data_IF_813747685163
#
_entry.id   IF_813747685163
#
_cell.length_a   1.000
_cell.length_b   1.000
_cell.length_c   1.000
_cell.angle_alpha   90.00
_cell.angle_beta   90.00
_cell.angle_gamma   90.00
#
_symmetry.space_group_name_H-M   'P 1'
#
loop_
_entity.id
_entity.type
_entity.pdbx_description
1 polymer ?
#
# COMPACT_ATOMS: atom_id res chain seq x y z
N UNK A 1 6.09 1.14 -20.14
CA UNK A 1 6.36 0.36 -18.94
C UNK A 1 6.87 -0.91 -18.31
N UNK A 2 7.66 -0.71 -17.97
CA UNK A 2 8.33 -1.88 -17.42
C UNK A 2 8.86 -1.60 -15.93
N UNK A 3 9.35 -2.82 -15.40
CA UNK A 3 9.61 -2.77 -13.69
C UNK A 3 11.12 -3.86 -13.89
N UNK A 4 11.57 -3.86 -15.08
CA UNK A 4 12.26 -5.78 -14.91
C UNK A 4 13.52 -5.19 -14.61
N UNK A 5 14.10 -5.78 -13.15
CA UNK A 5 15.68 -6.27 -12.13
C UNK A 5 14.87 -4.45 -11.06
N UNK A 6 13.82 -4.28 -11.19
CA UNK A 6 13.70 -3.55 -9.67
C UNK A 6 12.68 -4.38 -8.53
N UNK A 7 13.17 -3.68 -7.40
CA UNK A 7 13.03 -4.79 -6.29
C UNK A 7 11.87 -4.20 -5.55
N UNK A 8 10.86 -4.91 -4.97
CA UNK A 8 9.16 -4.00 -4.47
C UNK A 8 8.89 -4.75 -3.48
N UNK A 9 8.97 -4.12 -1.91
CA UNK A 9 8.70 -4.38 -0.79
C UNK A 9 6.88 -4.60 -0.76
N UNK A 10 5.94 -5.52 -0.60
CA UNK A 10 4.66 -5.17 -0.37
C UNK A 10 4.17 -5.44 0.77
N UNK A 11 4.06 -4.49 1.61
CA UNK A 11 3.49 -4.99 2.89
C UNK A 11 1.88 -5.00 3.03
N UNK A 12 1.69 -6.24 3.85
CA UNK A 12 -0.24 -6.10 3.61
C UNK A 12 -0.59 -7.19 2.18
N UNK A 13 0.40 -7.82 1.68
CA UNK A 13 0.61 -8.58 0.50
C UNK A 13 -0.60 -9.57 0.52
N UNK A 14 -1.17 -10.08 1.84
CA UNK A 14 -2.53 -11.07 2.16
C UNK A 14 -3.31 -10.57 2.22
N UNK A 15 -3.71 -8.90 1.89
CA UNK A 15 -5.20 -8.59 2.65
C UNK A 15 -5.41 -7.92 0.73
N UNK A 16 -6.98 -7.56 0.74
CA UNK A 16 -7.66 -7.85 -0.20
C UNK A 16 -7.51 -7.07 -1.88
N UNK A 17 -6.31 -6.28 -1.65
CA UNK A 17 -5.43 -6.17 -2.83
C UNK A 17 -4.21 -6.28 -3.11
N UNK A 18 -3.77 -7.29 -2.29
CA UNK A 18 -2.49 -7.62 -2.52
C UNK A 18 -2.19 -8.68 -3.77
N UNK A 19 -3.19 -10.01 -3.70
CA UNK A 19 -3.18 -10.96 -4.79
C UNK A 19 -3.01 -9.85 -6.38
N UNK A 20 -3.81 -8.97 -6.31
CA UNK A 20 -3.98 -8.21 -7.65
C UNK A 20 -3.07 -7.13 -7.82
N UNK A 21 -2.05 -6.49 -6.74
CA UNK A 21 -1.26 -5.61 -6.92
C UNK A 21 -0.03 -6.45 -7.00
N UNK A 22 0.20 -7.52 -6.39
CA UNK A 22 1.37 -9.10 -6.80
C UNK A 22 1.41 -9.37 -8.23
N UNK A 23 0.63 -9.98 -8.85
CA UNK A 23 0.65 -9.78 -10.21
C UNK A 23 0.74 -9.14 -10.95
N UNK A 24 -0.02 -8.08 -10.87
CA UNK A 24 0.10 -7.48 -11.84
C UNK A 24 1.61 -6.19 -11.49
N UNK A 25 2.49 -6.75 -10.46
CA UNK A 25 4.14 -6.05 -10.54
C UNK A 25 4.64 -7.16 -11.29
N UNK A 26 4.91 -8.22 -10.54
CA UNK A 26 5.32 -9.77 -11.56
C UNK A 26 5.26 -9.14 -13.12
N UNK A 27 4.32 -9.11 -13.28
CA UNK A 27 3.76 -9.44 -14.86
C UNK A 27 4.94 -8.16 -15.27
N UNK A 28 5.04 -7.01 -14.88
CA UNK A 28 5.93 -5.91 -15.52
C UNK A 28 7.29 -6.35 -15.37
N UNK A 29 7.63 -7.69 -14.68
CA UNK A 29 9.43 -8.01 -14.68
C UNK A 29 10.24 -7.44 -13.22
N UNK A 30 8.77 -7.21 -12.26
CA UNK A 30 9.61 -6.96 -10.80
C UNK A 30 9.44 -8.13 -9.72
N UNK A 31 10.57 -8.01 -9.50
CA UNK A 31 11.25 -9.03 -8.09
C UNK A 31 10.35 -8.25 -6.92
N UNK A 32 9.62 -9.19 -6.08
CA UNK A 32 8.96 -9.48 -4.91
C UNK A 32 9.28 -9.57 -3.66
N UNK A 33 9.24 -8.86 -2.67
CA UNK A 33 9.58 -9.46 -1.41
C UNK A 33 7.78 -9.23 -0.70
N UNK A 34 7.03 -9.93 -0.20
CA UNK A 34 6.04 -9.75 0.38
C UNK A 34 5.81 -10.01 1.65
N UNK A 35 5.40 -9.00 2.65
CA UNK A 35 4.86 -9.34 4.22
C UNK A 35 3.40 -9.59 4.47
N UNK A 36 3.15 -9.88 5.55
CA UNK A 36 2.25 -9.80 6.07
C UNK A 36 1.82 -10.78 7.34
N UNK A 37 0.95 -10.67 8.35
CA UNK A 37 0.76 -11.92 9.49
C UNK A 37 0.92 -13.39 9.10
N UNK A 38 0.15 -13.35 7.87
CA UNK A 38 0.24 -15.65 8.02
C UNK A 38 0.88 -15.61 6.37
N UNK A 39 1.61 -16.24 6.94
CA UNK A 39 2.98 -16.84 5.79
C UNK A 39 1.73 -17.65 4.55
N UNK A 40 1.34 -18.29 4.96
CA UNK A 40 0.43 -19.45 4.52
C UNK A 40 -0.31 -18.84 3.02
N UNK A 41 -1.24 -17.67 3.39
CA UNK A 41 -1.74 -16.81 2.17
C UNK A 41 -0.38 -16.16 1.25
N UNK A 42 0.43 -15.61 1.77
CA UNK A 42 1.75 -14.85 1.20
C UNK A 42 2.25 -16.35 0.36
N UNK A 43 2.55 -17.12 0.21
CA UNK A 43 3.23 -18.10 -0.28
C UNK A 43 2.23 -18.88 -1.72
N UNK A 44 0.80 -19.08 -0.96
CA UNK A 44 -0.19 -18.93 -2.34
C UNK A 44 -0.17 -17.60 -3.37
N UNK A 45 0.10 -16.50 -3.17
CA UNK A 45 -0.02 -15.54 -3.75
C UNK A 45 1.47 -15.37 -4.64
N UNK A 46 2.59 -15.44 -3.62
CA UNK A 46 3.92 -15.66 -4.19
C UNK A 46 4.15 -16.73 -5.59
N UNK A 47 3.70 -18.26 -5.46
CA UNK A 47 3.04 -19.01 -6.29
C UNK A 47 2.67 -18.79 -7.56
N UNK A 48 1.68 -18.46 -7.39
CA UNK A 48 0.44 -17.84 -8.47
C UNK A 48 1.41 -16.75 -9.32
N UNK A 49 2.69 -15.64 -8.88
CA UNK A 49 2.51 -14.45 -9.49
C UNK A 49 4.20 -15.15 -10.00
N UNK A 50 4.76 -16.55 -9.99
CA UNK A 50 5.76 -16.98 -10.61
C UNK A 50 6.91 -16.85 -9.61
N UNK A 51 7.05 -16.72 -8.35
CA UNK A 51 7.89 -17.03 -7.39
C UNK A 51 8.09 -15.41 -6.74
N UNK A 52 8.07 -15.22 -5.43
CA UNK A 52 8.05 -13.91 -4.26
C UNK A 52 9.02 -14.49 -3.38
N UNK A 53 9.71 -13.46 -2.88
CA UNK A 53 10.27 -13.49 -1.35
C UNK A 53 9.10 -13.42 -0.15
N UNK A 54 8.68 -14.18 0.50
CA UNK A 54 7.81 -14.51 1.61
C UNK A 54 8.10 -14.12 3.09
N UNK A 55 7.49 -13.49 3.79
CA UNK A 55 7.65 -13.06 5.22
C UNK A 55 6.69 -12.63 6.16
N UNK A 56 6.42 -13.92 7.26
CA UNK A 56 5.40 -13.25 8.15
C UNK A 56 6.36 -12.27 9.44
N UNK A 57 5.53 -11.22 9.40
CA UNK A 57 5.68 -9.92 10.23
C UNK A 57 5.11 -9.21 10.48
N UNK A 58 4.67 -9.16 12.17
CA UNK A 58 4.09 -7.99 12.53
C UNK A 58 4.62 -6.62 12.34
N UNK A 59 4.23 -5.95 11.63
CA UNK A 59 4.43 -4.35 11.34
C UNK A 59 4.25 -3.41 12.49
N UNK A 60 3.93 -3.67 13.61
CA UNK A 60 3.72 -2.84 14.93
C UNK A 60 5.09 -3.44 15.51
N UNK A 61 6.15 -4.25 15.12
CA UNK A 61 6.90 -4.23 15.42
C UNK A 61 8.15 -3.84 14.55
N UNK A 62 8.89 -2.27 15.25
CA UNK A 62 9.72 -1.84 14.22
C UNK A 62 11.01 -2.67 13.84
N UNK A 63 11.19 -3.05 15.09
CA UNK A 63 13.00 -3.88 14.92
C UNK A 63 12.63 -5.24 14.08
N UNK A 64 11.63 -6.14 13.72
CA UNK A 64 11.03 -7.30 12.64
C UNK A 64 11.15 -6.62 11.35
N UNK A 65 10.57 -4.92 11.08
CA UNK A 65 10.13 -4.22 10.25
C UNK A 65 11.61 -3.61 9.33
N UNK A 66 12.42 -3.57 10.80
CA UNK A 66 13.58 -3.77 10.19
C UNK A 66 14.57 -4.56 9.40
N UNK A 67 14.35 -5.42 10.43
CA UNK A 67 14.72 -7.09 9.76
C UNK A 67 14.64 -7.11 8.63
N UNK A 68 13.02 -7.12 8.10
CA UNK A 68 12.52 -7.65 6.85
C UNK A 68 13.14 -6.60 5.99
N UNK A 69 13.13 -5.51 5.96
CA UNK A 69 13.93 -4.96 4.57
C UNK A 69 15.51 -4.50 4.78
N UNK A 70 15.99 -4.94 5.56
CA UNK A 70 17.62 -5.90 5.92
C UNK A 70 17.63 -6.79 5.00
N UNK A 71 16.81 -8.05 5.17
CA UNK A 71 16.71 -8.77 4.57
C UNK A 71 16.75 -8.74 2.65
N UNK A 72 15.62 -8.09 2.19
CA UNK A 72 15.32 -7.57 1.23
C UNK A 72 16.60 -7.51 0.60
N UNK A 73 17.48 -6.17 1.06
CA UNK A 73 18.88 -5.81 1.13
C UNK A 73 20.36 -6.73 0.63
N UNK A 74 19.96 -7.49 1.46
CA UNK A 74 21.44 -8.74 2.01
C UNK A 74 20.77 -9.64 0.42
N UNK A 75 19.57 -10.31 0.24
CA UNK A 75 19.37 -11.04 -0.80
C UNK A 75 19.26 -10.37 -2.50
N UNK A 76 18.51 -8.92 -2.62
CA UNK A 76 18.65 -8.85 -3.78
C UNK A 76 19.34 -7.55 -3.96
N UNK A 77 20.60 -7.32 -3.21
CA UNK A 77 21.12 -5.96 -3.83
C UNK A 77 20.56 -4.71 -3.58
N UNK A 78 19.50 -4.49 -3.88
CA UNK A 78 18.53 -3.31 -3.66
C UNK A 78 17.42 -3.36 -2.90
N UNK A 79 16.52 -2.61 -3.16
CA UNK A 79 15.36 -2.41 -3.37
C UNK A 79 14.30 -0.94 -3.44
N UNK A 80 13.64 -0.89 -4.27
CA UNK A 80 13.30 -0.34 -5.54
C UNK A 80 12.09 0.57 -4.85
N UNK A 81 11.22 0.16 -3.73
CA UNK A 81 10.03 0.34 -3.82
C UNK A 81 9.80 -0.03 -2.56
N UNK A 82 8.47 0.60 -2.06
CA UNK A 82 7.35 0.11 -0.91
C UNK A 82 6.07 0.41 -1.33
N UNK A 83 5.09 -0.41 -1.65
CA UNK A 83 3.74 -0.42 -1.37
C UNK A 83 3.06 -1.03 -0.23
N UNK A 84 2.65 -0.29 0.28
CA UNK A 84 1.96 -0.20 1.67
C UNK A 84 0.50 -0.30 1.69
N UNK A 85 -0.03 -1.55 1.16
CA UNK A 85 -1.42 -1.79 1.63
C UNK A 85 -2.24 -2.26 2.46
N UNK A 86 -1.19 -2.03 3.64
CA UNK A 86 -1.86 -2.53 5.30
C UNK A 86 -3.32 -1.18 5.12
N UNK A 87 -4.29 -2.07 5.68
CA UNK A 87 -5.47 -1.37 5.86
C UNK A 87 -6.73 -2.65 6.54
N UNK A 88 -7.51 -1.89 6.53
CA UNK A 88 -9.58 -2.22 6.71
C UNK A 88 -9.88 -1.21 7.28
N UNK A 89 -11.28 -1.75 6.85
CA UNK A 89 -12.41 -0.38 7.15
C UNK A 89 -13.73 -1.62 8.11
N UNK A 90 -13.82 -1.06 8.89
CA UNK A 90 -15.25 -1.21 9.84
C UNK A 90 -15.91 -0.15 10.34
N UNK A 91 -17.49 -0.35 10.03
CA UNK A 91 -18.39 0.85 10.17
C UNK A 91 -18.13 1.16 11.87
N UNK A 92 -18.04 2.66 11.33
CA UNK A 92 -18.06 3.35 13.05
C UNK A 92 -19.20 3.98 13.59
N UNK A 93 -19.51 4.09 14.44
CA UNK A 93 -20.26 5.18 15.59
C UNK A 93 -20.26 6.84 14.89
N UNK A 94 -21.16 7.11 14.92
CA UNK A 94 -21.49 8.86 14.68
C UNK A 94 -20.34 9.47 15.15
N UNK A 95 -19.89 10.55 15.39
CA UNK A 95 -18.53 11.29 16.32
C UNK A 95 -18.79 11.65 17.95
N UNK A 96 -19.81 11.18 18.03
CA UNK A 96 -20.47 11.43 19.78
C UNK A 96 -20.38 10.55 20.29
N UNK A 97 -20.46 9.34 19.49
CA UNK A 97 -20.49 7.76 19.71
C UNK A 97 -19.34 7.22 19.89
N UNK A 98 -18.65 7.47 18.96
CA UNK A 98 -16.87 6.87 18.66
C UNK A 98 -16.12 6.42 19.53
N UNK A 99 -15.88 5.25 19.42
CA UNK A 99 -14.89 4.29 20.20
C UNK A 99 -13.59 4.99 20.34
N UNK A 100 -13.24 5.05 21.19
CA UNK A 100 -11.30 5.55 21.43
C UNK A 100 -10.57 4.32 21.10
N UNK A 101 -11.29 2.77 20.96
CA UNK A 101 -11.17 1.83 21.51
C UNK A 101 -10.64 1.68 19.76
N UNK A 102 -11.31 1.65 18.79
CA UNK A 102 -11.66 2.14 17.62
C UNK A 102 -10.11 2.79 16.81
N UNK A 103 -10.53 4.20 17.87
CA UNK A 103 -9.19 4.93 17.74
C UNK A 103 -8.12 4.36 17.13
N UNK A 104 -7.52 3.71 18.09
CA UNK A 104 -6.67 3.13 18.66
C UNK A 104 -6.21 2.22 17.92
N UNK A 105 -7.12 1.34 17.25
CA UNK A 105 -7.08 0.00 16.18
C UNK A 105 -6.61 0.65 14.93
N UNK A 106 -7.62 2.08 14.42
CA UNK A 106 -7.08 2.64 13.58
C UNK A 106 -5.58 2.96 13.09
N UNK A 107 -5.38 3.92 14.45
CA UNK A 107 -4.00 4.23 14.70
C UNK A 107 -3.02 3.32 14.26
N UNK A 108 -3.18 1.99 15.09
CA UNK A 108 -1.85 0.81 14.74
C UNK A 108 -1.62 0.34 14.04
N UNK A 109 -3.20 0.07 13.16
CA UNK A 109 -3.04 -0.54 11.64
C UNK A 109 -2.80 0.81 10.46
N UNK A 110 -3.05 1.85 10.40
CA UNK A 110 -2.85 2.38 9.22
C UNK A 110 -1.58 3.61 9.57
N UNK A 111 -1.47 4.14 10.31
CA UNK A 111 -0.26 4.91 11.17
C UNK A 111 0.78 4.44 11.33
N UNK A 112 0.77 3.30 12.66
CA UNK A 112 2.06 2.89 13.23
C UNK A 112 2.82 1.77 12.51
N UNK A 113 2.40 1.16 11.50
CA UNK A 113 2.50 0.29 10.66
C UNK A 113 2.85 0.67 9.74
N UNK A 114 2.83 1.76 8.98
CA UNK A 114 3.18 2.67 8.01
C UNK A 114 4.81 3.61 8.18
N UNK A 115 4.24 4.14 9.64
CA UNK A 115 5.62 4.56 9.75
C UNK A 115 6.79 3.88 10.03
N UNK A 116 6.80 2.73 10.80
CA UNK A 116 7.47 1.72 10.80
C UNK A 116 7.86 1.03 9.59
N UNK A 117 7.31 0.66 8.74
CA UNK A 117 8.22 0.80 7.16
C UNK A 117 8.56 1.43 6.54
N UNK A 118 8.06 2.83 6.95
CA UNK A 118 8.71 3.83 5.89
C UNK A 118 10.04 4.68 6.93
N UNK A 119 9.77 4.05 8.10
CA UNK A 119 11.80 4.39 8.52
C UNK A 119 12.35 3.35 8.29
N UNK A 120 12.13 2.05 7.89
CA UNK A 120 12.60 0.98 8.00
C UNK A 120 13.34 1.09 6.40
N UNK A 121 12.51 1.54 5.34
CA UNK A 121 12.74 1.21 3.88
C UNK A 121 13.47 2.82 3.28
N UNK A 122 13.16 4.03 4.30
CA UNK A 122 13.56 4.89 3.29
C UNK A 122 15.10 5.39 2.87
N UNK A 123 16.05 4.94 3.93
CA UNK A 123 17.28 4.62 3.98
C UNK A 123 17.50 4.45 2.31
N UNK A 124 16.95 3.07 2.25
CA UNK A 124 17.47 1.86 1.05
C UNK A 124 16.89 2.42 -0.29
N UNK A 125 15.13 2.86 0.02
CA UNK A 125 14.62 3.39 -1.33
C UNK A 125 15.95 5.16 -1.75
N UNK A 126 16.24 5.77 -0.80
CA UNK A 126 16.74 6.88 -1.27
C UNK A 126 18.38 6.16 -1.67
N UNK A 127 19.00 5.19 -1.29
CA UNK A 127 20.05 4.54 -2.16
C UNK A 127 20.35 4.04 -3.31
N UNK A 128 18.57 3.58 -3.61
CA UNK A 128 18.40 2.91 -5.08
C UNK A 128 18.69 4.13 -6.19
N UNK A 129 17.92 5.44 -5.72
CA UNK A 129 18.40 6.53 -6.56
C UNK A 129 16.69 6.95 -8.04
N UNK A 130 15.82 5.63 -7.08
CA UNK A 130 14.94 5.70 -7.96
C UNK A 130 13.77 5.27 -6.80
N UNK A 131 13.63 5.51 -5.59
CA UNK A 131 12.58 4.95 -4.77
C UNK A 131 11.06 4.88 -5.12
N UNK A 132 10.69 4.46 -4.49
CA UNK A 132 8.84 5.11 -5.19
C UNK A 132 8.43 4.05 -3.44
N UNK A 133 7.45 4.86 -3.38
CA UNK A 133 6.89 5.05 -2.20
C UNK A 133 5.17 5.00 -2.41
N UNK A 134 4.23 3.89 -2.26
CA UNK A 134 2.72 3.75 -2.50
C UNK A 134 1.86 3.02 -1.77
N UNK A 135 0.89 4.31 -1.19
CA UNK A 135 -0.29 4.05 0.00
C UNK A 135 -1.51 3.92 -1.13
N UNK A 136 -2.43 3.69 -0.69
CA UNK A 136 -4.10 3.41 -0.88
C UNK A 136 -5.12 4.20 0.10
N UNK A 137 -5.34 5.22 -0.40
CA UNK A 137 -5.97 5.63 0.51
C UNK A 137 -7.50 6.43 0.26
N UNK A 138 -8.66 6.33 0.56
CA UNK A 138 -10.31 6.58 0.57
C UNK A 138 -10.69 8.51 0.25
N UNK A 139 -11.41 8.34 -0.33
CA UNK A 139 -11.79 9.73 -0.69
C UNK A 139 -12.22 10.53 0.48
N UNK A 140 -12.55 9.80 1.43
CA UNK A 140 -12.79 10.25 3.18
C UNK A 140 -11.56 10.85 3.44
N UNK A 141 -10.48 10.60 3.28
CA UNK A 141 -9.89 11.51 4.16
C UNK A 141 -9.46 12.63 4.18
N UNK A 142 -10.08 12.91 2.35
CA UNK A 142 -10.36 14.51 2.77
C UNK A 142 -11.71 15.03 2.96
N UNK A 143 -12.96 14.30 2.72
CA UNK A 143 -14.11 14.79 2.78
C UNK A 143 -14.56 13.60 4.11
N UNK A 144 -14.32 13.77 5.44
CA UNK A 144 -14.73 12.71 6.20
C UNK A 144 -16.41 13.59 6.37
N UNK A 145 -16.74 12.02 6.82
CA UNK A 145 -18.25 12.34 7.60
C UNK A 145 -18.50 12.15 8.91
N UNK A 146 -19.07 12.36 9.73
CA UNK A 146 -19.67 12.12 11.16
C UNK A 146 -19.61 10.54 11.45
N UNK A 147 -19.96 9.64 10.28
CA UNK A 147 -20.05 8.03 11.03
C UNK A 147 -18.35 7.24 10.38
N UNK A 148 -17.55 8.53 9.66
CA UNK A 148 -16.53 7.74 9.50
C UNK A 148 -14.77 8.55 10.28
N UNK A 149 -14.77 8.95 10.89
CA UNK A 149 -14.26 10.38 11.56
C UNK A 149 -13.07 9.47 11.87
N UNK A 150 -13.13 8.27 13.04
CA UNK A 150 -11.77 7.80 13.50
C UNK A 150 -10.40 7.16 11.91
N UNK A 151 -11.42 6.73 11.10
CA UNK A 151 -10.66 6.22 10.27
C UNK A 151 -10.56 7.02 9.13
N UNK A 152 -11.21 7.72 8.83
CA UNK A 152 -11.10 9.34 8.18
C UNK A 152 -9.44 9.83 8.40
N UNK A 153 -9.85 9.96 10.16
CA UNK A 153 -8.38 10.94 10.08
C UNK A 153 -7.24 10.23 10.48
N UNK A 154 -7.32 8.55 10.83
CA UNK A 154 -6.16 7.60 10.44
C UNK A 154 -5.64 7.97 9.13
N UNK A 155 -6.34 7.75 7.91
CA UNK A 155 -5.84 7.96 6.35
C UNK A 155 -5.87 9.59 6.31
N UNK A 156 -6.28 10.20 7.08
CA UNK A 156 -5.59 11.74 6.47
C UNK A 156 -4.45 12.11 7.66
N UNK A 157 -3.47 11.57 8.36
CA UNK A 157 -2.53 11.03 8.86
C UNK A 157 -1.50 10.50 8.42
N UNK A 158 -1.85 8.88 7.69
CA UNK A 158 -1.01 8.31 6.25
C UNK A 158 -0.85 9.06 5.28
N UNK A 159 -1.84 9.81 4.81
CA UNK A 159 -1.51 10.78 3.66
C UNK A 159 -0.37 12.08 3.84
N UNK A 160 -0.65 12.40 4.87
CA UNK A 160 0.46 13.38 5.63
C UNK A 160 1.72 13.46 5.96
N UNK A 161 0.95 12.30 6.18
CA UNK A 161 3.21 11.08 6.21
C UNK A 161 4.01 10.87 4.61
N UNK A 162 2.68 10.76 3.96
CA UNK A 162 3.25 10.21 2.38
C UNK A 162 3.70 11.58 1.59
N UNK A 163 2.83 12.61 1.97
CA UNK A 163 3.61 14.13 1.65
C UNK A 163 4.87 14.52 2.38
N UNK A 164 4.99 14.37 3.42
CA UNK A 164 6.30 14.48 4.31
C UNK A 164 7.27 13.62 3.73
N UNK A 165 7.04 12.47 3.50
CA UNK A 165 8.29 11.68 2.49
C UNK A 165 8.09 12.35 1.13
N UNK A 166 7.22 12.49 0.17
CA UNK A 166 7.84 13.06 -0.55
C UNK A 166 8.53 14.86 -0.75
N UNK A 167 8.37 15.52 0.23
CA UNK A 167 9.52 16.47 0.47
C UNK A 167 10.25 15.96 0.96
N UNK A 168 10.87 15.24 1.51
CA UNK A 168 12.49 14.26 1.92
C UNK A 168 12.55 13.68 0.31
N UNK A 169 11.85 13.38 -0.57
CA UNK A 169 12.65 12.63 -1.98
C UNK A 169 12.88 13.75 -2.52
N UNK A 170 12.52 14.91 -2.88
CA UNK A 170 12.82 16.11 -3.27
C UNK A 170 14.41 16.37 -3.92
N UNK A 171 14.42 15.91 -5.55
CA UNK A 171 15.82 16.05 -5.53
C UNK A 171 16.87 14.74 -5.34
N UNK A 172 15.92 13.92 -5.41
CA UNK A 172 16.84 12.33 -5.53
C UNK A 172 16.44 11.08 -6.26
N UNK A 173 15.02 11.40 -6.73
CA UNK A 173 15.24 10.41 -7.88
C UNK A 173 13.79 9.71 -7.18
N UNK A 174 13.94 9.39 -5.77
CA UNK A 174 12.28 9.13 -5.72
C UNK A 174 11.38 9.78 -5.09
N UNK A 175 10.56 8.88 -5.08
CA UNK A 175 8.94 9.31 -5.28
C UNK A 175 7.75 8.56 -3.97
N UNK A 176 6.96 9.64 -3.48
CA UNK A 176 6.07 9.24 -2.86
C UNK A 176 4.55 9.40 -3.08
N UNK A 177 3.66 8.70 -3.47
CA UNK A 177 2.67 8.93 -4.15
C UNK A 177 0.95 8.42 -3.42
N UNK A 178 -0.02 9.10 -3.65
CA UNK A 178 -0.95 8.39 -2.52
C UNK A 178 -2.36 8.24 -4.29
N UNK A 179 -2.62 6.64 -4.22
CA UNK A 179 -3.74 6.44 -4.83
C UNK A 179 -5.00 6.58 -4.22
N UNK A 180 -5.78 7.51 -5.01
CA UNK A 180 -7.41 7.71 -3.93
C UNK A 180 -8.43 6.83 -4.68
N UNK A 181 -9.29 6.11 -3.99
CA UNK A 181 -10.34 5.15 -4.45
C UNK A 181 -11.42 5.30 -3.09
N UNK A 182 -12.54 4.69 -4.18
CA UNK A 182 -13.73 4.22 -3.82
C UNK A 182 -13.40 2.63 -2.90
N UNK A 183 -14.87 2.34 -3.00
CA UNK A 183 -15.29 1.18 -2.27
C UNK A 183 -14.33 0.23 -3.76
N UNK A 184 -13.50 -0.85 -3.14
CA UNK A 184 -12.58 -1.89 -3.69
C UNK A 184 -13.81 -3.04 -4.25
N UNK A 185 -13.80 -3.36 -5.24
CA UNK A 185 -14.28 -4.20 -5.40
C UNK A 185 -13.07 -5.28 -6.50
N UNK A 186 -13.10 -6.82 -5.56
CA UNK A 186 -12.26 -7.90 -6.53
C UNK A 186 -12.79 -8.20 -7.70
N UNK A 187 -11.94 -8.84 -8.65
CA UNK A 187 -12.21 -10.37 -9.07
C UNK A 187 -13.40 -11.28 -8.72
N UNK A 188 -12.93 -11.61 -7.40
CA UNK A 188 -13.80 -12.57 -6.56
C UNK A 188 -14.85 -12.27 -5.98
N UNK A 189 -14.88 -11.24 -5.71
CA UNK A 189 -16.44 -10.47 -5.18
C UNK A 189 -17.27 -10.30 -6.20
N UNK A 190 -16.77 -10.50 -7.33
CA UNK A 190 -17.75 -10.13 -8.49
C UNK A 190 -18.34 -11.75 -9.11
N UNK A 191 -17.39 -12.59 -8.74
CA UNK A 191 -17.97 -14.00 -8.57
C UNK A 191 -18.96 -14.37 -8.06
N UNK A 192 -18.70 -14.60 -6.34
CA UNK A 192 -19.32 -14.51 -5.08
C UNK A 192 -20.82 -13.49 -5.08
N UNK A 193 -21.04 -12.60 -5.35
CA UNK A 193 -22.50 -11.55 -5.74
C UNK A 193 -22.65 -10.70 -7.35
N UNK A 194 -22.40 -11.72 -7.91
CA UNK A 194 -22.79 -11.27 -9.22
C UNK A 194 -23.36 -10.07 -9.09
N UNK A 195 -24.92 -10.42 -9.11
CA UNK A 195 -26.27 -8.87 -8.73
C UNK A 195 -25.88 -7.83 -8.30
N UNK A 196 -24.81 -8.11 -7.46
CA UNK A 196 -24.41 -6.64 -6.83
C UNK A 196 -24.08 -5.70 -7.70
N UNK A 197 -24.73 -4.60 -7.59
CA UNK A 197 -24.05 -3.10 -7.93
C UNK A 197 -23.02 -2.52 -7.76
N UNK A 198 -21.77 -2.48 -8.31
CA UNK A 198 -20.31 -2.30 -8.07
C UNK A 198 -20.00 -0.94 -9.18
N UNK A 199 -21.00 0.13 -9.42
CA UNK A 199 -20.73 1.33 -10.43
C UNK A 199 -20.03 2.21 -9.69
N UNK A 200 -20.57 2.00 -7.96
CA UNK A 200 -19.49 3.12 -7.36
C UNK A 200 -18.01 2.55 -6.55
N UNK A 201 -17.96 1.33 -7.50
CA UNK A 201 -16.33 0.80 -6.82
C UNK A 201 -15.36 0.73 -7.43
N UNK A 202 -14.14 1.01 -6.96
CA UNK A 202 -12.95 0.93 -7.83
C UNK A 202 -12.29 -0.43 -7.84
N UNK A 203 -12.50 -1.01 -9.14
CA UNK A 203 -11.54 -2.36 -9.14
C UNK A 203 -10.45 -2.55 -8.94
N UNK A 204 -9.68 -3.13 -8.52
CA UNK A 204 -8.93 -3.87 -8.04
C UNK A 204 -7.72 -4.18 -8.77
N UNK A 205 -7.85 -4.26 -10.22
CA UNK A 205 -7.09 -4.16 -11.75
C UNK A 205 -6.71 -2.86 -11.81
N UNK A 206 -7.68 -1.59 -11.71
CA UNK A 206 -7.29 -0.61 -11.74
C UNK A 206 -6.65 0.49 -10.79
N UNK A 207 -6.59 -0.24 -9.58
CA UNK A 207 -5.43 0.26 -8.54
C UNK A 207 -4.39 -0.21 -9.13
N UNK A 208 -3.68 -1.93 -8.94
CA UNK A 208 -2.72 -2.66 -9.21
C UNK A 208 -2.55 -1.70 -10.39
N UNK A 209 -2.97 -1.43 -11.65
CA UNK A 209 -2.55 -0.50 -12.86
C UNK A 209 -1.54 0.96 -12.40
N UNK A 210 -2.76 1.77 -11.81
CA UNK A 210 -2.05 3.14 -11.21
C UNK A 210 -1.17 2.65 -10.02
N UNK A 211 -1.22 1.71 -9.48
CA UNK A 211 0.44 1.47 -8.59
C UNK A 211 1.40 1.12 -9.67
N UNK A 212 1.21 0.22 -10.54
CA UNK A 212 2.26 -0.26 -11.57
C UNK A 212 2.79 0.79 -12.21
N UNK A 213 2.09 2.04 -12.67
CA UNK A 213 2.42 3.18 -13.36
C UNK A 213 3.51 4.12 -12.47
N UNK A 214 2.90 4.47 -11.17
CA UNK A 214 3.42 5.51 -10.13
C UNK A 214 4.49 4.51 -10.02
N UNK A 215 4.94 3.02 -9.90
CA UNK A 215 6.18 2.09 -9.83
C UNK A 215 7.12 2.78 -10.94
N UNK A 216 6.76 2.93 -11.69
CA UNK A 216 7.60 2.51 -13.10
C UNK A 216 8.38 4.18 -13.21
N UNK A 217 9.43 4.57 -14.11
CA UNK A 217 10.01 5.75 -14.36
C UNK A 217 9.60 6.68 -15.44
N UNK A 218 8.03 5.82 -16.14
CA UNK A 218 7.40 6.84 -16.91
C UNK A 218 6.88 7.82 -15.88
N UNK A 219 6.85 7.62 -14.63
CA UNK A 219 6.18 8.51 -13.36
C UNK A 219 7.20 9.26 -12.64
N UNK A 220 8.51 9.32 -13.21
CA UNK A 220 9.47 9.32 -12.32
C UNK A 220 9.19 11.12 -11.66
N UNK A 221 8.82 12.02 -12.04
CA UNK A 221 8.13 13.39 -12.14
C UNK A 221 6.73 13.38 -10.92
N UNK A 222 6.63 12.23 -11.11
CA UNK A 222 5.09 12.36 -10.21
C UNK A 222 5.53 12.36 -8.64
N UNK A 223 5.70 12.72 -7.82
CA UNK A 223 6.05 13.02 -6.12
C UNK A 223 5.15 14.39 -5.48
N UNK A 224 4.42 13.18 -4.46
CA UNK A 224 3.65 13.93 -4.13
C UNK A 224 2.16 13.96 -4.44
N UNK A 225 1.78 12.93 -5.32
CA UNK A 225 0.56 13.29 -6.05
C UNK A 225 -0.42 12.34 -5.17
N UNK A 226 -1.68 12.67 -5.41
CA UNK A 226 -3.06 12.35 -4.61
C UNK A 226 -3.48 12.01 -6.52
N UNK A 227 -3.60 10.73 -7.16
CA UNK A 227 -4.09 10.11 -8.11
C UNK A 227 -5.34 9.66 -7.47
N UNK A 228 -5.99 9.94 -8.04
CA UNK A 228 -7.86 9.70 -7.95
C UNK A 228 -8.16 9.04 -9.08
N UNK A 229 -8.90 7.85 -8.79
CA UNK A 229 -9.23 6.83 -9.35
C UNK A 229 -10.85 6.66 -9.56
N UNK A 230 -11.74 6.51 -10.06
CA UNK A 230 -13.39 6.14 -10.20
C UNK A 230 -13.52 5.55 -8.95
N UNK A 231 -14.91 5.86 -8.67
CA UNK A 231 -15.28 5.32 -7.53
C UNK A 231 -14.79 6.39 -6.35
N UNK A 232 -14.07 7.50 -6.25
CA UNK A 232 -13.33 7.60 -5.03
C UNK A 232 -14.32 9.08 -4.63
N UNK A 233 -15.06 9.85 -5.39
CA UNK A 233 -16.00 10.62 -4.92
C UNK A 233 -17.26 9.89 -4.30
#
# INVERSE_FOLDING_TARGET
MSLEGRVFAIAGAGGLLGPTVVQRLASKGARLALAGRDKAPLDAIAAEAGGADTVSVDLLDAEATRAWARGIVERHGRVDGLVHLVGGWWPSAPIEDASLEDWRRFHDLLISTYQHTTQAFVPHLLASGRGRVMIVSPGHAQAPTHRNASYAAAKAAAEAWTLALADRFRGTGATANIVVVGAIVTPAMRTESPDKDYATFTPAEEIAQAIAYLCSDDAASMNGQRVTLRGAA
#
